data_IF_348329353144
#
_entry.id   IF_348329353144
#
_cell.length_a   1.000
_cell.length_b   1.000
_cell.length_c   1.000
_cell.angle_alpha   90.00
_cell.angle_beta   90.00
_cell.angle_gamma   90.00
#
_symmetry.space_group_name_H-M   'P 1'
#
loop_
_entity.id
_entity.type
_entity.pdbx_description
1 polymer ?
#
# COMPACT_ATOMS: atom_id res chain seq x y z
N UNK A 1 -11.27 -52.35 20.30
CA UNK A 1 -11.00 -50.71 20.24
C UNK A 1 -9.59 -50.09 20.03
N UNK A 2 -9.41 -49.57 18.90
CA UNK A 2 -7.94 -49.18 18.92
C UNK A 2 -8.09 -47.51 18.08
N UNK A 3 -8.33 -46.20 18.66
CA UNK A 3 -9.12 -45.25 18.43
C UNK A 3 -8.07 -44.52 17.17
N UNK A 4 -9.16 -44.15 16.10
CA UNK A 4 -8.62 -43.55 14.99
C UNK A 4 -7.64 -42.56 14.96
N UNK A 5 -6.63 -42.55 13.95
CA UNK A 5 -6.08 -41.18 13.28
C UNK A 5 -6.23 -40.14 14.14
N UNK A 6 -5.38 -39.00 14.47
CA UNK A 6 -4.53 -37.95 14.86
C UNK A 6 -4.00 -37.41 13.38
N UNK A 7 -5.12 -37.04 12.81
CA UNK A 7 -4.48 -36.27 10.94
C UNK A 7 -5.90 -35.44 10.92
N UNK A 8 -5.83 -34.21 11.60
CA UNK A 8 -6.79 -33.18 11.30
C UNK A 8 -6.37 -31.79 11.55
N UNK A 9 -5.86 -30.38 10.51
CA UNK A 9 -6.12 -29.28 10.45
C UNK A 9 -5.57 -28.39 11.29
N UNK A 10 -3.81 -28.37 10.97
CA UNK A 10 -3.36 -27.35 11.13
C UNK A 10 -3.68 -26.74 9.56
N UNK A 11 -4.62 -26.11 9.41
CA UNK A 11 -4.92 -25.41 8.24
C UNK A 11 -3.73 -24.19 8.58
N UNK A 12 -1.94 -25.04 7.71
CA UNK A 12 -1.56 -23.73 7.30
C UNK A 12 -1.84 -22.55 6.32
N UNK A 13 -2.89 -22.01 7.04
CA UNK A 13 -3.46 -20.46 6.48
C UNK A 13 -2.25 -19.91 5.73
N UNK A 14 -2.11 -19.90 4.34
CA UNK A 14 -0.92 -20.05 3.53
C UNK A 14 -1.57 -18.53 3.47
N UNK A 15 -0.56 -17.20 4.45
CA UNK A 15 -0.60 -16.14 4.67
C UNK A 15 -0.22 -15.53 3.59
N UNK A 16 -1.32 -14.66 2.06
CA UNK A 16 -1.30 -13.60 1.19
C UNK A 16 -0.06 -13.00 1.95
N UNK A 17 0.95 -12.87 1.12
CA UNK A 17 1.76 -11.77 1.64
C UNK A 17 1.61 -10.62 1.10
N UNK A 18 2.30 -9.64 2.39
CA UNK A 18 1.94 -7.73 2.02
C UNK A 18 2.70 -7.73 0.51
N UNK A 19 3.55 -8.13 0.13
CA UNK A 19 4.58 -8.18 -1.02
C UNK A 19 3.78 -8.52 -2.22
N UNK A 20 2.58 -9.72 -2.20
CA UNK A 20 1.77 -10.22 -3.40
C UNK A 20 0.55 -9.35 -3.20
N UNK A 21 0.07 -8.98 -2.11
CA UNK A 21 -1.33 -7.26 -2.25
C UNK A 21 -0.85 -6.49 -2.96
N UNK A 22 0.75 -6.27 -2.63
CA UNK A 22 1.13 -5.02 -3.26
C UNK A 22 1.14 -4.87 -4.27
N UNK A 23 1.53 -5.69 -5.19
CA UNK A 23 1.77 -6.42 -6.49
C UNK A 23 0.19 -6.54 -7.08
N UNK A 24 -0.61 -6.71 -6.65
CA UNK A 24 -2.09 -7.29 -7.32
C UNK A 24 -2.80 -5.86 -7.16
N UNK A 25 -2.57 -4.95 -6.51
CA UNK A 25 -3.32 -3.56 -6.47
C UNK A 25 -2.46 -2.82 -6.91
N UNK A 26 -1.02 -2.69 -7.22
CA UNK A 26 -0.13 -2.24 -8.36
C UNK A 26 -0.81 -2.20 -9.72
N UNK A 27 -0.92 -3.48 -10.09
CA UNK A 27 -1.39 -3.93 -11.29
C UNK A 27 -2.94 -3.40 -11.62
N UNK A 28 -3.95 -3.22 -10.32
CA UNK A 28 -5.35 -3.01 -11.10
C UNK A 28 -5.45 -1.77 -10.69
N UNK A 29 -4.42 -0.87 -10.21
CA UNK A 29 -4.20 0.54 -10.20
C UNK A 29 -3.47 0.86 -11.80
N UNK A 30 -2.75 0.43 -12.12
CA UNK A 30 -1.58 0.99 -13.46
C UNK A 30 -2.97 0.93 -14.49
N UNK A 31 -3.68 -0.16 -14.70
CA UNK A 31 -4.94 -0.66 -15.73
C UNK A 31 -5.70 0.31 -15.63
N UNK A 32 -5.97 1.15 -14.44
CA UNK A 32 -6.89 2.56 -14.43
C UNK A 32 -6.01 3.67 -15.05
N UNK A 33 -5.03 3.60 -15.56
CA UNK A 33 -4.15 4.91 -15.75
C UNK A 33 -3.46 5.74 -14.56
N UNK A 34 -2.87 4.82 -13.50
CA UNK A 34 -2.29 5.31 -12.10
C UNK A 34 -0.71 5.20 -12.36
N UNK A 35 0.03 6.23 -12.56
CA UNK A 35 1.48 5.68 -12.03
C UNK A 35 1.77 5.28 -10.53
N UNK A 36 2.40 3.81 -10.61
CA UNK A 36 2.41 3.55 -9.25
C UNK A 36 3.98 3.08 -8.69
N UNK A 37 4.13 3.22 -7.47
CA UNK A 37 5.48 2.68 -6.77
C UNK A 37 4.96 1.65 -5.48
N UNK A 38 6.09 0.96 -5.88
CA UNK A 38 5.75 0.28 -4.26
C UNK A 38 6.92 0.12 -3.26
N UNK A 39 6.92 0.38 -1.86
CA UNK A 39 7.87 0.80 -0.90
C UNK A 39 8.48 2.26 -1.02
N UNK A 40 7.60 3.49 -1.67
CA UNK A 40 8.39 4.57 -1.57
C UNK A 40 8.54 5.41 -0.20
N UNK A 41 9.81 5.58 0.32
CA UNK A 41 10.18 6.05 1.48
C UNK A 41 10.11 7.73 1.04
N UNK A 42 9.61 8.27 1.97
CA UNK A 42 9.76 10.12 2.25
C UNK A 42 10.66 10.32 3.23
N UNK A 43 11.24 11.15 3.31
CA UNK A 43 11.79 11.44 4.37
C UNK A 43 12.64 12.85 5.04
N UNK A 44 12.61 13.40 5.88
CA UNK A 44 12.21 14.56 6.41
C UNK A 44 13.27 15.83 5.85
N UNK A 45 13.88 15.56 4.91
CA UNK A 45 14.40 16.44 4.18
C UNK A 45 13.48 17.62 3.50
N UNK A 46 12.09 16.58 3.23
CA UNK A 46 11.31 17.80 2.26
C UNK A 46 9.27 17.87 3.03
N UNK A 47 9.58 16.58 3.40
CA UNK A 47 7.86 16.38 4.61
C UNK A 47 7.80 16.97 6.08
N UNK A 48 9.31 16.92 6.64
CA UNK A 48 8.52 17.17 8.16
C UNK A 48 8.58 15.87 9.06
N UNK A 49 8.62 14.85 8.76
CA UNK A 49 8.23 13.94 9.18
C UNK A 49 7.90 13.68 10.30
N UNK A 50 8.75 14.14 11.33
CA UNK A 50 8.92 14.34 12.77
C UNK A 50 7.56 15.60 13.56
N UNK A 51 7.40 16.00 12.67
CA UNK A 51 6.14 17.12 12.63
C UNK A 51 4.87 16.69 12.22
N UNK A 52 4.75 15.92 11.29
CA UNK A 52 3.20 15.19 10.94
C UNK A 52 3.15 14.05 11.38
N UNK A 53 3.84 13.34 12.23
CA UNK A 53 4.24 12.16 12.62
C UNK A 53 4.09 12.02 14.21
N UNK A 54 4.48 13.36 15.26
CA UNK A 54 4.25 13.70 16.61
C UNK A 54 5.53 12.68 16.63
N UNK A 55 6.25 11.79 16.21
CA UNK A 55 7.10 11.26 16.19
C UNK A 55 8.70 11.43 15.98
N UNK A 56 9.63 11.18 16.67
CA UNK A 56 11.46 10.58 16.23
C UNK A 56 11.40 9.36 14.98
N UNK A 57 10.78 10.03 14.28
CA UNK A 57 10.93 9.36 12.68
C UNK A 57 11.23 10.17 11.97
N UNK A 58 12.36 9.73 11.46
CA UNK A 58 12.84 10.51 9.59
C UNK A 58 12.95 10.03 8.12
N UNK A 59 11.73 9.06 8.19
CA UNK A 59 11.51 8.68 7.22
C UNK A 59 10.26 7.67 7.66
N UNK A 60 9.18 7.48 6.69
CA UNK A 60 8.67 7.03 6.50
C UNK A 60 8.04 6.09 4.94
N UNK A 61 7.92 4.74 5.02
CA UNK A 61 7.75 3.95 4.14
C UNK A 61 5.74 3.48 3.85
N UNK A 62 5.81 3.79 2.65
CA UNK A 62 4.58 3.97 1.91
C UNK A 62 4.27 2.56 0.93
N UNK A 63 3.89 1.55 1.54
CA UNK A 63 3.74 0.63 0.43
C UNK A 63 3.23 0.45 -1.06
N UNK A 64 2.48 1.09 -0.61
CA UNK A 64 1.65 1.55 -2.53
C UNK A 64 1.45 2.81 -2.46
N UNK A 65 2.47 3.82 -3.25
CA UNK A 65 2.08 4.74 -3.42
C UNK A 65 1.80 5.08 -4.99
N UNK A 66 0.59 5.84 -5.45
CA UNK A 66 0.13 6.31 -6.80
C UNK A 66 -0.68 7.35 -7.02
N UNK A 67 -0.25 7.81 -8.48
CA UNK A 67 -0.89 9.02 -8.86
C UNK A 67 -1.41 9.38 -9.88
N UNK A 68 -2.96 9.68 -10.02
CA UNK A 68 -3.25 9.85 -11.46
C UNK A 68 -3.65 11.52 -11.17
N UNK A 69 -3.34 12.17 -12.47
CA UNK A 69 -4.09 13.77 -12.90
C UNK A 69 -3.88 14.53 -11.47
N UNK A 70 -3.08 14.31 -10.86
CA UNK A 70 -2.26 15.53 -9.92
C UNK A 70 -2.64 14.94 -8.27
N UNK A 71 -3.93 13.88 -8.38
CA UNK A 71 -4.10 13.21 -7.42
C UNK A 71 -3.09 11.88 -6.78
N UNK A 72 -2.70 12.06 -5.43
CA UNK A 72 -1.95 11.29 -4.87
C UNK A 72 -2.88 9.77 -4.11
N UNK A 73 -2.32 9.12 -4.06
CA UNK A 73 -3.20 7.91 -3.27
C UNK A 73 -2.06 7.31 -3.05
N UNK A 74 -2.01 7.15 -1.21
CA UNK A 74 -1.01 5.76 -0.53
C UNK A 74 -2.34 4.59 -0.34
N UNK A 75 -1.84 3.50 -0.14
CA UNK A 75 -2.16 2.13 0.50
C UNK A 75 -0.92 1.67 0.93
N UNK A 76 -1.64 1.67 2.75
CA UNK A 76 -0.79 0.44 3.33
C UNK A 76 -1.26 -0.73 3.41
N UNK A 77 -0.51 -1.59 3.71
CA UNK A 77 -1.18 -2.79 3.80
C UNK A 77 -0.42 -3.50 4.87
N UNK A 78 -1.68 -4.68 5.70
CA UNK A 78 -1.73 -4.76 7.29
C UNK A 78 -2.17 -6.10 6.61
N UNK A 79 -1.20 -7.04 7.54
CA UNK A 79 -1.63 -8.65 7.68
C UNK A 79 -1.95 -8.54 9.12
N UNK A 80 -2.38 -7.76 9.98
CA UNK A 80 -3.14 -7.60 11.23
C UNK A 80 -3.58 -5.85 11.37
N UNK A 81 -4.72 -6.13 11.45
CA UNK A 81 -5.34 -4.03 12.05
C UNK A 81 -4.54 -3.86 12.48
N UNK A 82 -3.40 -2.94 12.83
CA UNK A 82 -3.14 -1.77 13.47
C UNK A 82 -2.65 -0.99 13.40
N UNK A 83 -3.80 0.17 13.77
CA UNK A 83 -4.49 1.26 12.83
C UNK A 83 -3.84 2.76 13.32
N UNK A 84 -3.02 2.88 14.18
CA UNK A 84 -2.25 3.83 14.59
C UNK A 84 -1.00 4.20 13.40
N UNK A 85 -1.09 3.49 12.73
CA UNK A 85 0.08 3.44 11.60
C UNK A 85 -0.17 4.20 9.98
N UNK A 86 -1.82 4.25 9.86
CA UNK A 86 -1.99 4.50 8.47
C UNK A 86 -2.38 6.21 8.55
N UNK A 87 -2.89 6.28 10.01
CA UNK A 87 -3.06 8.04 10.22
C UNK A 87 -2.10 9.10 9.99
N UNK A 88 -0.64 8.79 10.14
CA UNK A 88 0.69 9.54 9.54
C UNK A 88 0.57 9.72 7.99
N UNK A 89 0.10 9.17 7.16
CA UNK A 89 0.03 9.46 5.79
C UNK A 89 -1.49 10.32 5.43
N UNK A 90 -2.24 10.95 6.59
CA UNK A 90 -3.25 11.34 6.07
C UNK A 90 -2.96 12.91 5.02
N UNK A 91 -1.80 13.66 5.45
CA UNK A 91 -1.01 14.96 5.66
C UNK A 91 -0.75 15.02 4.39
N UNK A 92 -0.08 13.53 3.48
CA UNK A 92 0.90 13.33 2.66
C UNK A 92 0.15 12.70 1.74
N UNK A 93 -1.26 12.15 1.68
CA UNK A 93 -2.04 11.74 0.04
C UNK A 93 -3.24 12.38 0.13
N UNK A 94 -3.73 12.25 -0.96
CA UNK A 94 -5.07 12.86 -1.13
C UNK A 94 -6.12 12.01 -0.79
N UNK A 95 -5.84 10.54 -1.36
CA UNK A 95 -6.49 9.47 -0.78
C UNK A 95 -5.59 8.17 -0.27
N UNK A 96 -6.09 8.29 0.93
CA UNK A 96 -5.40 6.68 2.37
C UNK A 96 -6.31 5.66 1.98
N UNK A 97 -5.65 4.95 2.06
CA UNK A 97 -6.36 3.58 1.82
C UNK A 97 -5.51 2.53 2.76
N UNK A 98 -6.62 1.43 3.64
CA UNK A 98 -5.98 0.52 4.32
C UNK A 98 -6.28 -0.64 3.35
N UNK A 99 -5.24 -1.20 2.75
CA UNK A 99 -5.31 -2.77 2.28
C UNK A 99 -5.19 -4.01 3.29
N UNK A 100 -5.78 -5.05 3.30
CA UNK A 100 -5.43 -6.51 4.30
C UNK A 100 -6.49 -7.10 3.61
N UNK A 101 -5.93 -8.85 3.89
CA UNK A 101 -6.30 -9.99 3.30
C UNK A 101 -7.38 -10.01 3.94
N UNK A 102 -8.58 -10.77 2.64
CA UNK A 102 -10.20 -10.72 2.70
C UNK A 102 -9.89 -12.19 4.00
N UNK A 103 -10.99 -12.08 5.07
CA UNK A 103 -11.25 -13.30 5.96
C UNK A 103 -10.96 -12.44 7.64
N UNK A 104 -10.98 -11.05 8.05
CA UNK A 104 -10.83 -10.51 9.22
C UNK A 104 -12.45 -10.19 9.41
N UNK A 105 -12.88 -11.06 9.79
CA UNK A 105 -13.96 -11.08 11.15
C UNK A 105 -14.84 -10.97 12.25
N UNK A 106 -13.39 -10.79 13.06
CA UNK A 106 -13.75 -10.60 14.78
C UNK A 106 -14.01 -9.88 15.18
N UNK A 107 -14.92 -9.10 16.03
CA UNK A 107 -15.09 -7.77 16.47
C UNK A 107 -14.37 -6.64 16.68
N UNK A 108 -13.16 -7.40 16.92
CA UNK A 108 -11.94 -5.89 17.29
C UNK A 108 -11.95 -5.46 15.51
N UNK A 109 -11.78 -6.85 14.82
CA UNK A 109 -11.35 -6.47 13.52
C UNK A 109 -12.36 -5.46 13.02
N UNK A 110 -13.53 -5.42 13.17
CA UNK A 110 -15.12 -4.71 12.43
C UNK A 110 -14.49 -3.29 13.33
N UNK A 111 -14.56 -3.19 14.39
CA UNK A 111 -14.10 -1.68 15.34
C UNK A 111 -12.84 -0.99 14.60
N UNK A 112 -11.61 -2.04 14.52
CA UNK A 112 -10.49 -0.92 13.76
C UNK A 112 -11.39 -0.45 12.47
N UNK A 113 -11.58 -1.34 11.52
CA UNK A 113 -12.25 -1.15 10.27
C UNK A 113 -13.25 0.34 10.38
N UNK A 114 -14.03 0.12 11.34
CA UNK A 114 -15.36 1.25 11.37
C UNK A 114 -14.20 2.78 11.44
N UNK A 115 -12.97 2.51 12.74
CA UNK A 115 -12.49 3.49 12.93
C UNK A 115 -11.74 4.06 12.23
N UNK A 116 -10.96 3.05 11.33
CA UNK A 116 -10.20 3.70 10.04
C UNK A 116 -11.20 4.43 8.74
N UNK A 117 -12.54 4.02 9.19
CA UNK A 117 -13.81 4.69 7.63
C UNK A 117 -13.82 5.91 8.61
N UNK A 118 -13.80 6.04 9.73
CA UNK A 118 -14.42 7.01 10.70
C UNK A 118 -13.38 8.63 10.48
N UNK A 119 -12.14 8.32 10.50
CA UNK A 119 -11.19 9.00 9.97
C UNK A 119 -10.76 9.00 8.44
N UNK A 120 -11.97 8.66 7.36
CA UNK A 120 -11.85 8.85 6.12
C UNK A 120 -10.64 8.61 5.18
N UNK A 121 -10.36 7.23 5.72
CA UNK A 121 -9.56 6.06 5.27
C UNK A 121 -10.18 5.43 4.45
N UNK A 122 -10.13 5.10 3.12
CA UNK A 122 -10.84 4.10 2.45
C UNK A 122 -10.20 2.46 2.63
N UNK A 123 -11.08 1.71 2.45
CA UNK A 123 -11.02 0.44 3.06
C UNK A 123 -11.15 -0.70 1.41
N UNK A 124 -9.91 -1.35 1.74
CA UNK A 124 -9.92 -2.80 0.58
C UNK A 124 -9.42 -3.75 0.80
N UNK A 125 -10.23 -5.07 1.09
CA UNK A 125 -10.46 -6.43 1.50
C UNK A 125 -9.29 -7.00 0.01
N UNK A 126 -8.34 -7.44 0.21
CA UNK A 126 -7.43 -8.45 -1.06
C UNK A 126 -7.99 -10.00 -1.14
N UNK A 127 -8.64 -10.32 -1.97
CA UNK A 127 -8.96 -11.82 -1.65
C UNK A 127 -7.92 -12.74 -2.62
N UNK A 128 -8.05 -13.73 -2.24
CA UNK A 128 -6.60 -14.75 -2.49
C UNK A 128 -6.65 -15.05 -3.85
N UNK A 129 -7.42 -15.10 -4.51
CA UNK A 129 -7.98 -14.56 -5.99
C UNK A 129 -6.86 -13.48 -6.97
N UNK A 130 -6.64 -12.58 -5.91
CA UNK A 130 -6.16 -11.19 -5.97
C UNK A 130 -7.12 -9.82 -6.96
N UNK A 131 -8.43 -10.71 -6.79
CA UNK A 131 -9.82 -9.61 -6.39
C UNK A 131 -9.60 -8.64 -5.56
N UNK A 132 -10.17 -7.78 -5.83
CA UNK A 132 -10.32 -6.38 -4.51
C UNK A 132 -11.47 -6.19 -4.56
N UNK A 133 -12.07 -6.04 -3.11
CA UNK A 133 -13.32 -5.47 -2.57
C UNK A 133 -12.82 -4.41 -2.15
N UNK A 134 -13.97 -3.20 -2.89
CA UNK A 134 -14.07 -1.75 -1.86
C UNK A 134 -15.20 -1.79 -0.84
N UNK A 135 -14.40 -1.72 0.68
CA UNK A 135 -15.54 -1.92 1.98
C UNK A 135 -15.66 -0.71 2.29
N UNK A 136 -14.97 0.75 1.98
CA UNK A 136 -15.41 2.18 2.55
C UNK A 136 -14.17 2.99 1.34
N UNK A 137 -15.49 4.10 0.81
CA UNK A 137 -14.56 4.04 0.23
C UNK A 137 -13.73 5.74 1.30
N UNK A 138 -12.62 6.48 0.44
CA UNK A 138 -11.65 7.07 1.15
C UNK A 138 -12.74 8.74 0.82
N UNK A 139 -12.03 9.66 2.38
CA UNK A 139 -12.03 10.90 1.78
C UNK A 139 -11.15 12.01 1.44
N UNK A 140 -11.34 12.49 0.50
CA UNK A 140 -10.34 13.71 -0.23
C UNK A 140 -9.57 14.69 1.02
N UNK A 141 -8.27 14.53 0.38
CA UNK A 141 -7.41 15.73 1.94
C UNK A 141 -6.74 16.42 1.10
N UNK A 142 -7.14 17.68 1.13
CA UNK A 142 -6.00 18.78 0.61
C UNK A 142 -4.79 18.13 1.35
N UNK A 143 -3.53 18.66 0.05
CA UNK A 143 -2.44 19.02 0.28
C UNK A 143 -1.83 19.86 0.10
N UNK A 144 -0.98 20.56 0.48
CA UNK A 144 -0.10 21.69 0.36
C UNK A 144 0.52 21.21 -1.03
N UNK A 145 0.44 22.13 -2.22
CA UNK A 145 0.91 22.25 -3.65
C UNK A 145 2.28 21.45 -3.67
N UNK A 146 3.25 22.32 -2.94
CA UNK A 146 4.40 22.16 -2.96
C UNK A 146 5.01 20.79 -2.61
N UNK A 147 4.33 20.33 -1.73
CA UNK A 147 4.42 18.72 -0.69
C UNK A 147 3.96 17.36 -2.20
N UNK A 148 2.81 17.86 -2.45
CA UNK A 148 2.46 16.87 -4.14
C UNK A 148 3.30 16.76 -5.00
N UNK A 149 3.29 17.88 -5.71
CA UNK A 149 4.47 17.85 -6.73
C UNK A 149 5.66 17.42 -6.43
N UNK A 150 6.32 17.65 -4.98
CA UNK A 150 7.89 16.77 -4.77
C UNK A 150 7.30 15.31 -4.52
N UNK A 151 6.17 14.40 -4.07
CA UNK A 151 5.65 13.30 -3.95
C UNK A 151 5.56 12.75 -5.20
N UNK A 152 4.57 13.43 -6.12
CA UNK A 152 4.61 12.87 -7.90
C UNK A 152 6.15 12.73 -8.48
N UNK A 153 6.86 13.87 -8.04
CA UNK A 153 7.49 13.79 -9.07
C UNK A 153 8.38 12.58 -8.77
N UNK A 154 8.72 12.38 -7.58
CA UNK A 154 9.40 11.27 -6.55
C UNK A 154 8.67 9.94 -7.19
N UNK A 155 7.40 9.48 -7.16
CA UNK A 155 6.69 8.16 -7.50
C UNK A 155 7.43 8.67 -9.27
N UNK A 156 6.97 9.57 -9.85
CA UNK A 156 7.59 9.32 -11.67
C UNK A 156 9.21 9.12 -11.49
N UNK A 157 10.00 9.42 -10.75
CA UNK A 157 11.24 8.74 -11.27
C UNK A 157 11.24 7.62 -10.91
N UNK A 158 11.06 7.03 -9.66
CA UNK A 158 10.86 5.20 -9.10
C UNK A 158 10.45 4.96 -10.19
N UNK A 159 9.18 5.16 -10.98
CA UNK A 159 8.17 4.76 -11.93
C UNK A 159 9.05 4.14 -13.30
N UNK A 160 9.75 5.07 -13.35
CA UNK A 160 10.77 5.00 -14.61
C UNK A 160 11.97 4.57 -14.17
N UNK A 161 12.64 4.40 -12.97
CA UNK A 161 14.10 3.59 -12.99
C UNK A 161 13.32 2.19 -13.37
N UNK A 162 12.34 1.58 -12.28
CA UNK A 162 11.77 0.39 -12.72
C UNK A 162 11.79 -0.04 -13.68
N UNK A 163 11.44 0.70 -14.69
CA UNK A 163 11.03 0.59 -16.09
C UNK A 163 12.70 -0.24 -16.97
N UNK A 164 13.42 1.07 -16.97
CA UNK A 164 14.88 0.89 -17.56
C UNK A 164 15.72 -0.20 -16.57
N UNK A 165 15.79 -0.56 -15.33
CA UNK A 165 16.07 -1.51 -14.52
C UNK A 165 15.51 -2.94 -15.28
N UNK A 166 13.90 -3.17 -16.03
CA UNK A 166 14.00 -4.31 -16.50
C UNK A 166 14.10 -4.28 -17.90
N UNK A 167 15.21 -3.43 -19.17
CA UNK A 167 15.71 -3.81 -20.19
C UNK A 167 17.03 -4.62 -19.51
N UNK A 168 17.46 -5.73 -20.26
CA UNK A 168 18.53 -6.22 -19.63
C UNK A 168 19.34 -5.59 -20.67
N UNK A 169 21.06 -5.17 -20.61
CA UNK A 169 21.75 -4.42 -20.98
C UNK A 169 22.25 -4.61 -22.58
N UNK A 170 21.93 -3.69 -22.76
CA UNK A 170 22.25 -3.80 -24.67
C UNK A 170 23.27 -5.27 -25.01
N UNK A 171 22.79 -6.41 -25.54
CA UNK A 171 23.76 -7.51 -26.38
C UNK A 171 24.89 -6.69 -26.96
N UNK A 172 26.20 -6.44 -26.56
CA UNK A 172 27.01 -5.58 -27.54
C UNK A 172 27.67 -7.17 -28.26
N UNK A 173 26.57 -7.25 -29.14
CA UNK A 173 26.71 -8.33 -30.51
C UNK A 173 28.41 -7.76 -30.77
N UNK A 174 29.26 -8.35 -29.90
CA UNK A 174 31.09 -8.13 -30.30
C UNK A 174 30.95 -8.38 -31.95
N UNK A 175 30.99 -7.83 -33.31
CA UNK A 175 31.78 -7.66 -34.54
C UNK A 175 32.88 -8.06 -34.21
N UNK A 176 33.03 -9.59 -35.08
CA UNK A 176 33.82 -10.50 -35.68
C UNK A 176 33.81 -10.60 -37.06
#
# INVERSE_FOLDING_TARGET
MSGKQNSSYIEKKQRFSERKMAKVIEQYLRKRGYTTVCELVLNNRYFDIKEITGKELTKVRIDVAAHKNGNITFIEIENGLWLTHPLLYRELAHRLFLAFPKGYTSPVDKEQLQFAAAFGIGIVAVQKTGELELLAEPTNHPIPEKRARVIINLINKRARQKKEGNQSPPVISSFK
#
